data_IF_192101512456
#
_entry.id   IF_192101512456
#
_cell.length_a   1.000
_cell.length_b   1.000
_cell.length_c   1.000
_cell.angle_alpha   90.00
_cell.angle_beta   90.00
_cell.angle_gamma   90.00
#
_symmetry.space_group_name_H-M   'P 1'
#
loop_
_entity.id
_entity.type
_entity.pdbx_description
1 polymer ?
#
# COMPACT_ATOMS: atom_id res chain seq x y z
N UNK A 1 22.14 1.73 -15.38
CA UNK A 1 20.80 2.50 -15.81
C UNK A 1 19.10 2.13 -14.53
N UNK A 2 18.43 3.25 -14.77
CA UNK A 2 17.09 2.92 -14.63
C UNK A 2 16.43 1.76 -15.11
N UNK A 3 15.99 0.26 -14.83
CA UNK A 3 14.80 -0.12 -14.88
C UNK A 3 13.64 -0.02 -15.35
N UNK A 4 13.04 -0.30 -16.25
CA UNK A 4 11.41 -0.05 -16.48
C UNK A 4 10.82 -0.96 -15.62
N UNK A 5 9.60 -0.05 -14.85
CA UNK A 5 9.07 -0.63 -13.70
C UNK A 5 8.25 -1.76 -14.08
N UNK A 6 7.81 -2.43 -15.06
CA UNK A 6 7.85 -3.75 -15.13
C UNK A 6 8.83 -4.93 -14.87
N UNK A 7 9.94 -4.23 -14.71
CA UNK A 7 11.12 -4.98 -13.98
C UNK A 7 11.67 -4.21 -12.61
N UNK A 8 10.81 -3.29 -11.78
CA UNK A 8 11.18 -3.14 -10.72
C UNK A 8 10.59 -3.85 -9.57
N UNK A 9 9.09 -4.76 -9.90
CA UNK A 9 8.50 -5.02 -9.15
C UNK A 9 8.79 -6.59 -9.51
N UNK A 10 9.02 -7.11 -8.69
CA UNK A 10 9.10 -9.24 -9.00
C UNK A 10 8.83 -9.59 -7.09
N UNK A 11 7.85 -10.33 -7.35
CA UNK A 11 7.29 -10.94 -6.69
C UNK A 11 7.64 -12.06 -5.93
N UNK A 12 9.10 -12.90 -6.62
CA UNK A 12 9.80 -13.51 -6.29
C UNK A 12 11.19 -12.81 -5.03
N UNK A 13 10.62 -11.46 -5.26
CA UNK A 13 11.76 -11.06 -4.22
C UNK A 13 10.85 -10.41 -3.09
N UNK A 14 9.60 -9.78 -3.16
CA UNK A 14 8.68 -9.05 -2.01
C UNK A 14 7.63 -9.46 -3.06
N UNK A 15 6.36 -9.50 -1.69
CA UNK A 15 4.98 -9.34 -2.22
C UNK A 15 4.41 -7.68 -1.71
N UNK A 16 5.36 -6.85 -0.64
CA UNK A 16 5.25 -5.76 -0.47
C UNK A 16 5.77 -4.50 -1.23
N UNK A 17 5.07 -3.60 -1.45
CA UNK A 17 5.09 -2.32 -1.72
C UNK A 17 4.60 -1.42 -1.18
N UNK A 18 5.40 0.00 -1.13
CA UNK A 18 5.38 1.30 -0.90
C UNK A 18 4.81 2.01 -1.83
N UNK A 19 3.67 2.60 -2.02
CA UNK A 19 3.20 3.23 -3.47
C UNK A 19 3.14 4.84 -3.41
N UNK A 20 3.29 5.69 -3.98
CA UNK A 20 3.05 6.80 -3.51
C UNK A 20 2.72 7.93 -4.84
N UNK A 21 1.65 8.45 -4.68
CA UNK A 21 1.19 10.00 -5.94
C UNK A 21 0.76 10.96 -5.37
N UNK A 22 1.53 11.54 -6.13
CA UNK A 22 1.17 13.25 -5.69
C UNK A 22 0.32 14.37 -6.76
N UNK A 23 -0.53 15.16 -6.60
CA UNK A 23 -0.89 15.95 -7.56
C UNK A 23 -0.08 17.30 -8.13
N UNK A 24 -0.13 17.28 -9.25
CA UNK A 24 0.23 18.67 -9.83
C UNK A 24 -0.13 19.90 -9.29
N UNK A 25 1.09 20.78 -8.87
CA UNK A 25 1.16 22.08 -8.75
C UNK A 25 0.12 22.25 -7.28
N UNK A 26 -0.72 23.73 -7.90
CA UNK A 26 -2.06 23.82 -7.56
C UNK A 26 -2.99 23.10 -7.01
N UNK A 27 -2.97 21.71 -7.73
CA UNK A 27 -4.19 20.91 -7.67
C UNK A 27 -4.05 20.61 -6.54
N UNK A 28 -5.06 20.70 -5.35
CA UNK A 28 -5.52 20.13 -4.05
C UNK A 28 -6.07 18.73 -4.66
N UNK A 29 -5.15 17.79 -3.91
CA UNK A 29 -5.61 16.48 -3.71
C UNK A 29 -7.16 16.11 -2.66
N UNK A 30 -6.91 17.68 -1.60
CA UNK A 30 -7.35 17.36 -0.64
C UNK A 30 -7.75 18.33 0.02
N UNK A 31 -7.99 19.52 1.01
CA UNK A 31 -7.72 20.63 1.75
C UNK A 31 -8.01 21.64 1.02
N UNK A 32 -8.23 22.99 1.80
CA UNK A 32 -8.61 24.49 1.41
C UNK A 32 -7.39 24.54 0.44
N UNK A 33 -7.37 25.28 -0.93
CA UNK A 33 -6.98 26.37 -1.76
C UNK A 33 -7.00 27.60 -0.82
N UNK A 34 -5.41 28.17 -0.40
CA UNK A 34 -5.08 29.11 0.21
C UNK A 34 -5.35 30.38 -0.95
N UNK A 35 -5.63 30.68 -2.30
CA UNK A 35 -5.66 30.96 -3.19
C UNK A 35 -7.37 31.37 -3.69
N UNK A 36 -7.85 30.87 -3.61
CA UNK A 36 -9.49 30.41 -4.02
C UNK A 36 -10.31 30.77 -2.98
N UNK A 37 -9.73 30.33 -1.64
CA UNK A 37 -10.56 30.07 -0.41
C UNK A 37 -11.42 28.54 -0.41
N UNK A 38 -11.34 27.88 -1.58
CA UNK A 38 -12.31 26.27 -1.85
C UNK A 38 -11.78 25.63 -1.05
N UNK A 39 -12.82 24.59 -0.72
CA UNK A 39 -11.97 23.48 0.36
C UNK A 39 -12.40 22.48 -0.97
N UNK A 40 -11.53 21.53 -0.87
CA UNK A 40 -11.56 20.06 -1.71
C UNK A 40 -11.60 18.76 -0.50
N UNK A 41 -11.66 19.36 0.73
CA UNK A 41 -11.57 18.03 1.88
C UNK A 41 -12.59 16.82 1.11
N UNK A 42 -13.70 17.06 0.85
CA UNK A 42 -14.30 16.04 0.51
C UNK A 42 -13.72 14.57 -0.24
N UNK A 43 -12.87 15.49 -1.48
CA UNK A 43 -12.10 14.64 -2.58
C UNK A 43 -10.90 13.17 -1.55
N UNK A 44 -10.93 13.77 -0.25
CA UNK A 44 -9.99 12.99 0.36
C UNK A 44 -11.14 11.21 0.38
N UNK A 45 -12.64 11.79 0.63
CA UNK A 45 -13.46 10.48 0.91
C UNK A 45 -13.63 9.79 -0.03
N UNK A 46 -13.39 10.68 -1.42
CA UNK A 46 -13.54 9.60 -3.03
C UNK A 46 -12.40 8.66 -3.04
N UNK A 47 -10.96 9.14 -2.60
CA UNK A 47 -9.78 8.87 -2.70
C UNK A 47 -10.11 6.86 -1.95
N UNK A 48 -10.14 7.70 -0.44
CA UNK A 48 -10.40 6.64 0.28
C UNK A 48 -11.26 5.18 -0.08
N UNK A 49 -12.32 5.54 -0.37
CA UNK A 49 -14.20 4.92 -0.94
C UNK A 49 -13.31 4.01 -1.95
N UNK A 50 -12.88 4.81 -2.85
CA UNK A 50 -12.17 4.11 -4.43
C UNK A 50 -10.95 2.99 -3.95
N UNK A 51 -10.04 3.15 -3.25
CA UNK A 51 -9.13 2.82 -2.54
C UNK A 51 -9.51 1.43 -1.82
N UNK A 52 -10.57 1.19 -1.09
CA UNK A 52 -10.73 0.57 -0.33
C UNK A 52 -11.99 -0.31 -1.12
N UNK A 53 -11.82 0.01 -2.25
CA UNK A 53 -13.00 -0.97 -3.05
C UNK A 53 -12.24 -1.80 -3.69
N UNK A 54 -10.63 -1.51 -4.11
CA UNK A 54 -10.22 -1.86 -4.97
C UNK A 54 -9.32 -3.41 -4.84
N UNK A 55 -9.29 -3.83 -3.33
CA UNK A 55 -8.89 -5.07 -2.81
C UNK A 55 -10.04 -5.74 -3.47
N UNK A 56 -11.44 -5.65 -3.27
CA UNK A 56 -12.23 -6.65 -3.72
C UNK A 56 -12.34 -7.40 -4.86
N UNK A 57 -11.88 -6.40 -5.77
CA UNK A 57 -11.29 -6.51 -7.08
C UNK A 57 -10.14 -6.96 -7.46
N UNK A 58 -8.78 -6.58 -7.52
CA UNK A 58 -7.82 -7.04 -7.61
C UNK A 58 -7.19 -7.92 -6.34
N UNK A 59 -6.49 -8.81 -6.59
CA UNK A 59 -5.34 -10.25 -5.96
C UNK A 59 -4.85 -8.92 -5.35
N UNK A 60 -4.88 -7.74 -4.59
CA UNK A 60 -3.97 -6.82 -3.90
C UNK A 60 -4.51 -6.17 -2.88
N UNK A 61 -4.04 -7.04 -1.45
CA UNK A 61 -4.51 -6.57 -0.28
C UNK A 61 -3.73 -4.96 0.38
N UNK A 62 -4.81 -3.82 0.88
CA UNK A 62 -3.91 -2.67 1.80
C UNK A 62 -3.34 -3.04 3.16
N UNK A 63 -2.09 -3.03 3.07
CA UNK A 63 -1.47 -3.49 4.38
C UNK A 63 -1.27 -1.78 5.23
N UNK A 64 -1.44 -0.47 5.07
CA UNK A 64 -1.22 0.70 5.60
C UNK A 64 -1.68 1.92 4.23
N UNK A 65 -2.46 2.54 4.95
CA UNK A 65 -2.33 3.70 3.88
C UNK A 65 -2.88 5.55 4.59
N UNK A 66 -1.94 6.39 4.09
CA UNK A 66 -2.76 7.39 4.63
C UNK A 66 -2.71 8.61 3.45
N UNK A 67 -3.47 9.17 3.44
CA UNK A 67 -3.98 10.57 2.39
C UNK A 67 -3.98 11.68 2.94
N UNK A 68 -2.84 12.69 2.41
CA UNK A 68 -2.23 13.47 2.41
C UNK A 68 -3.32 14.97 2.00
N UNK A 69 -2.75 15.79 1.91
CA UNK A 69 -3.26 17.19 1.38
C UNK A 69 -3.25 17.08 -0.50
N UNK A 70 -2.30 16.97 -0.57
CA UNK A 70 -1.54 16.80 -2.14
C UNK A 70 -0.96 15.62 -2.78
N UNK A 71 -1.27 14.38 -1.44
CA UNK A 71 -0.69 12.89 -2.20
C UNK A 71 -0.68 12.09 -1.12
N UNK A 72 -0.93 10.79 -1.65
CA UNK A 72 -1.55 9.93 -0.41
C UNK A 72 -0.10 8.90 -0.71
N UNK A 73 -0.19 7.95 0.39
CA UNK A 73 0.88 6.91 0.68
C UNK A 73 0.03 5.45 1.00
N UNK A 74 0.34 4.02 -0.41
CA UNK A 74 -0.24 3.16 0.43
C UNK A 74 0.90 1.94 0.30
N UNK A 75 0.66 0.93 1.72
CA UNK A 75 1.32 -0.16 1.18
C UNK A 75 0.61 -1.35 0.89
N UNK A 76 0.84 -2.01 -0.41
CA UNK A 76 0.25 -3.01 -0.78
C UNK A 76 0.84 -4.13 -0.87
N UNK A 77 0.05 -5.18 -0.83
CA UNK A 77 0.46 -6.70 -0.48
C UNK A 77 -0.45 -7.48 -2.20
N UNK A 78 0.82 -8.05 -2.74
CA UNK A 78 0.15 -8.85 -4.03
C UNK A 78 0.09 -10.16 -3.71
N UNK A 79 -1.51 -10.21 -4.28
CA UNK A 79 -1.76 -11.83 -3.56
C UNK A 79 -1.62 -13.00 -4.81
N UNK A 80 -0.94 -12.94 -5.30
CA UNK A 80 -0.43 -13.68 -7.19
C UNK A 80 -1.54 -15.15 -6.56
N UNK A 81 -1.27 -15.85 -5.48
CA UNK A 81 -1.57 -17.25 -5.14
C UNK A 81 -3.02 -17.42 -5.48
N UNK A 82 -4.01 -16.22 -4.61
CA UNK A 82 -5.73 -15.82 -5.39
C UNK A 82 -5.47 -15.91 -6.40
N UNK A 83 -5.05 -14.67 -6.91
CA UNK A 83 -5.03 -14.61 -8.52
C UNK A 83 -4.42 -15.45 -9.26
N UNK A 84 -3.70 -16.82 -9.17
CA UNK A 84 -3.82 -18.21 -9.99
C UNK A 84 -5.33 -19.12 -9.43
N UNK A 85 -5.90 -18.67 -7.84
CA UNK A 85 -6.75 -19.62 -8.03
C UNK A 85 -7.80 -19.61 -8.39
N UNK A 86 -7.86 -18.56 -9.29
CA UNK A 86 -9.21 -18.01 -9.54
C UNK A 86 -9.63 -18.99 -10.88
N UNK A 87 -11.14 -19.32 -10.84
CA UNK A 87 -11.85 -19.11 -12.50
C UNK A 87 -11.76 -18.69 -13.55
N UNK A 88 -11.44 -18.61 -14.68
CA UNK A 88 -11.90 -18.15 -15.76
C UNK A 88 -13.07 -16.90 -15.54
N UNK A 89 -14.27 -17.62 -14.78
CA UNK A 89 -15.58 -16.59 -14.77
C UNK A 89 -15.34 -15.85 -13.84
N UNK A 90 -14.55 -16.46 -13.18
CA UNK A 90 -14.21 -15.07 -11.57
C UNK A 90 -13.17 -13.83 -12.16
N UNK A 91 -12.31 -14.45 -13.06
CA UNK A 91 -11.65 -13.48 -13.68
C UNK A 91 -12.39 -12.10 -14.60
N UNK A 92 -13.09 -12.99 -15.23
CA UNK A 92 -14.11 -11.83 -16.45
C UNK A 92 -15.07 -11.17 -15.22
N UNK A 93 -15.65 -12.03 -14.16
CA UNK A 93 -16.62 -11.09 -13.17
C UNK A 93 -15.52 -9.95 -12.50
N UNK A 94 -14.72 -10.30 -12.60
CA UNK A 94 -13.90 -9.01 -11.78
C UNK A 94 -13.14 -8.05 -12.52
N UNK A 95 -12.97 -8.36 -13.64
CA UNK A 95 -12.70 -7.69 -14.84
C UNK A 95 -14.01 -6.55 -15.48
N UNK A 96 -14.97 -6.81 -15.08
CA UNK A 96 -16.22 -6.84 -15.51
C UNK A 96 -16.70 -5.15 -14.68
N UNK A 97 -16.10 -5.44 -13.13
CA UNK A 97 -16.48 -4.36 -11.99
C UNK A 97 -15.79 -3.09 -12.66
N UNK A 98 -14.89 -3.21 -13.52
CA UNK A 98 -13.72 -1.97 -13.51
C UNK A 98 -13.89 -1.36 -14.94
N UNK A 99 -13.84 -3.10 -16.05
CA UNK A 99 -14.16 -2.19 -17.34
C UNK A 99 -15.51 -3.21 -18.14
N UNK A 100 -15.88 -2.38 -19.15
CA UNK A 100 -17.05 -3.11 -20.13
C UNK A 100 -16.50 -4.54 -20.82
N UNK A 101 -15.02 -5.03 -20.44
CA UNK A 101 -15.25 -6.35 -21.12
C UNK A 101 -14.89 -6.14 -22.67
N UNK A 102 -15.00 -7.51 -23.40
CA UNK A 102 -15.14 -7.83 -24.94
C UNK A 102 -16.40 -9.01 -24.93
N UNK A 103 -16.72 -8.61 -26.47
CA UNK A 103 -18.19 -9.16 -26.65
C UNK A 103 -18.02 -10.67 -26.04
N UNK A 104 -17.07 -11.59 -26.07
CA UNK A 104 -16.66 -12.47 -25.83
C UNK A 104 -16.73 -13.24 -24.61
N UNK A 105 -16.44 -11.97 -23.98
CA UNK A 105 -16.05 -12.49 -22.18
C UNK A 105 -17.95 -11.98 -21.91
N UNK A 106 -18.80 -10.89 -22.37
CA UNK A 106 -19.95 -10.64 -22.04
C UNK A 106 -20.76 -11.57 -22.34
N UNK A 107 -21.10 -12.55 -23.55
CA UNK A 107 -20.97 -13.89 -23.78
C UNK A 107 -20.74 -15.30 -23.12
N UNK A 108 -19.84 -15.22 -22.56
CA UNK A 108 -19.46 -16.31 -21.68
C UNK A 108 -19.89 -16.27 -20.36
N UNK A 109 -20.25 -14.83 -19.86
CA UNK A 109 -20.92 -14.59 -18.68
C UNK A 109 -22.38 -15.00 -18.48
N UNK A 110 -23.12 -14.74 -19.78
CA UNK A 110 -24.33 -15.26 -19.91
C UNK A 110 -24.40 -17.03 -20.05
N UNK A 111 -23.36 -17.65 -20.57
CA UNK A 111 -23.32 -19.21 -20.79
C UNK A 111 -23.52 -19.24 -22.15
N UNK A 112 -23.61 -18.20 -23.39
CA UNK A 112 -23.39 -18.37 -24.50
C UNK A 112 -22.97 -19.59 -24.64
N UNK A 113 -22.94 -20.18 -25.55
CA UNK A 113 -22.19 -21.12 -26.37
C UNK A 113 -20.82 -20.17 -27.16
N UNK A 114 -19.92 -20.66 -27.03
CA UNK A 114 -19.33 -19.94 -28.05
C UNK A 114 -18.28 -21.56 -28.76
N UNK A 115 -17.83 -21.05 -30.03
CA UNK A 115 -16.89 -21.76 -30.49
C UNK A 115 -15.22 -22.17 -30.03
N UNK A 116 -14.70 -23.22 -30.43
CA UNK A 116 -13.70 -23.63 -30.01
C UNK A 116 -12.29 -22.25 -30.42
N UNK A 117 -12.16 -21.50 -31.54
CA UNK A 117 -11.47 -20.21 -31.95
C UNK A 117 -12.14 -19.32 -31.37
N UNK A 118 -13.26 -19.00 -30.53
CA UNK A 118 -13.92 -17.82 -29.47
C UNK A 118 -12.90 -17.98 -28.32
N UNK A 119 -13.54 -19.37 -27.48
CA UNK A 119 -13.17 -20.07 -26.00
C UNK A 119 -11.28 -19.40 -26.33
N UNK A 120 -10.29 -20.40 -27.40
CA UNK A 120 -9.04 -19.89 -27.69
C UNK A 120 -8.80 -18.50 -27.45
N UNK A 121 -9.58 -17.68 -27.92
CA UNK A 121 -9.43 -16.18 -28.30
C UNK A 121 -9.84 -15.24 -26.51
N UNK A 122 -10.55 -15.94 -26.13
CA UNK A 122 -11.11 -15.83 -24.73
C UNK A 122 -9.68 -16.10 -23.51
N UNK A 123 -9.41 -16.99 -23.85
CA UNK A 123 -8.19 -17.97 -22.80
C UNK A 123 -7.24 -16.64 -22.84
N UNK A 124 -6.71 -16.51 -23.93
CA UNK A 124 -5.95 -15.03 -24.47
C UNK A 124 -6.34 -13.88 -23.23
N UNK A 125 -7.66 -13.33 -23.47
CA UNK A 125 -8.24 -12.32 -22.89
C UNK A 125 -8.10 -12.61 -21.44
N UNK A 126 -8.16 -13.71 -20.93
CA UNK A 126 -8.70 -13.97 -19.48
C UNK A 126 -7.07 -14.04 -18.79
N UNK A 127 -5.74 -14.54 -19.26
CA UNK A 127 -4.60 -14.70 -19.14
C UNK A 127 -4.18 -13.40 -18.79
N UNK A 128 -4.49 -12.34 -20.02
CA UNK A 128 -4.34 -11.47 -19.45
C UNK A 128 -4.49 -10.49 -18.56
N UNK A 129 -5.76 -10.57 -18.40
CA UNK A 129 -6.68 -9.69 -17.48
C UNK A 129 -5.74 -10.51 -15.86
N UNK A 130 -5.96 -11.74 -15.65
CA UNK A 130 -5.42 -12.56 -14.72
C UNK A 130 -4.49 -11.41 -13.77
N UNK A 131 -3.49 -11.78 -14.86
CA UNK A 131 -1.82 -10.73 -14.67
C UNK A 131 -1.92 -9.60 -14.29
N UNK A 132 -3.05 -8.84 -14.92
CA UNK A 132 -3.40 -7.28 -14.95
C UNK A 132 -4.53 -7.20 -13.27
N UNK A 133 -5.03 -8.14 -12.95
CA UNK A 133 -5.97 -7.88 -11.74
C UNK A 133 -5.02 -7.76 -10.31
N UNK A 134 -3.66 -8.98 -10.55
CA UNK A 134 -2.61 -8.69 -9.89
C UNK A 134 -1.11 -8.06 -9.62
N UNK A 135 -1.46 -7.03 -10.57
CA UNK A 135 -0.39 -5.75 -11.40
C UNK A 135 -0.59 -4.51 -10.61
N UNK A 136 0.71 -4.00 -9.66
CA UNK A 136 0.24 -2.93 -9.07
C UNK A 136 -0.01 -1.45 -9.91
N UNK A 137 0.46 -1.40 -11.08
CA UNK A 137 0.56 -0.67 -11.51
C UNK A 137 -1.10 -0.49 -12.22
N UNK A 138 -1.58 -1.14 -12.29
CA UNK A 138 -3.01 -1.62 -13.11
C UNK A 138 -4.12 -0.93 -11.80
N UNK A 139 -3.87 -1.58 -10.38
CA UNK A 139 -4.09 -0.91 -9.44
C UNK A 139 -4.13 0.70 -8.90
N UNK A 140 -2.67 0.85 -9.53
CA UNK A 140 -2.35 2.15 -9.20
C UNK A 140 -2.84 3.22 -10.74
N UNK A 141 -3.15 2.71 -11.65
CA UNK A 141 -3.78 2.96 -12.77
C UNK A 141 -5.56 3.65 -12.51
N UNK A 142 -6.15 2.42 -12.20
CA UNK A 142 -7.98 2.67 -11.80
C UNK A 142 -7.73 3.41 -11.11
N UNK A 143 -6.99 3.44 -9.97
CA UNK A 143 -7.05 4.18 -8.84
C UNK A 143 -6.99 5.64 -9.06
N UNK A 144 -5.99 6.06 -9.68
CA UNK A 144 -5.69 7.39 -9.79
C UNK A 144 -6.39 8.07 -10.97
N UNK A 145 -6.72 7.27 -12.06
CA UNK A 145 -7.67 7.25 -12.99
C UNK A 145 -9.10 8.62 -12.70
N UNK A 146 -9.88 7.24 -11.94
CA UNK A 146 -11.03 7.56 -11.24
C UNK A 146 -10.79 9.21 -10.61
N UNK A 147 -10.05 9.13 -9.90
CA UNK A 147 -9.55 10.48 -8.59
C UNK A 147 -9.23 12.11 -9.88
N UNK A 148 -8.43 11.29 -10.86
CA UNK A 148 -8.28 12.57 -11.88
C UNK A 148 -9.18 12.81 -12.55
N UNK A 149 -10.33 11.95 -13.16
CA UNK A 149 -11.38 12.34 -13.82
C UNK A 149 -12.38 12.71 -13.10
N UNK A 150 -12.62 12.75 -11.74
CA UNK A 150 -14.21 13.13 -11.07
C UNK A 150 -13.22 14.27 -10.67
N UNK A 151 -12.20 14.89 -10.42
CA UNK A 151 -11.24 16.09 -9.98
C UNK A 151 -11.26 17.08 -10.79
N UNK A 152 -11.06 16.54 -12.41
CA UNK A 152 -10.85 17.59 -13.83
C UNK A 152 -12.39 17.81 -13.83
N UNK A 153 -13.72 17.11 -13.01
CA UNK A 153 -14.85 17.18 -13.97
C UNK A 153 -15.84 18.02 -13.17
N UNK A 154 -15.10 18.20 -11.73
CA UNK A 154 -15.33 18.97 -10.97
C UNK A 154 -15.28 20.76 -11.35
N UNK A 155 -13.31 20.58 -11.44
CA UNK A 155 -12.79 21.72 -11.86
C UNK A 155 -13.35 22.35 -12.99
N UNK A 156 -14.12 21.77 -13.60
CA UNK A 156 -14.44 22.03 -15.15
C UNK A 156 -13.43 22.22 -16.37
N UNK A 157 -12.45 21.36 -15.93
CA UNK A 157 -10.59 21.39 -16.58
C UNK A 157 -10.51 20.05 -17.06
N UNK A 158 -9.73 20.58 -17.76
CA UNK A 158 -8.71 18.97 -18.74
C UNK A 158 -7.30 19.01 -18.21
N UNK A 159 -6.90 17.96 -18.74
CA UNK A 159 -4.94 18.24 -18.36
C UNK A 159 -4.75 17.09 -17.17
N UNK A 160 -3.56 17.12 -17.23
CA UNK A 160 -2.70 16.06 -16.01
C UNK A 160 -3.41 16.67 -14.38
N UNK A 161 -3.75 15.56 -13.60
CA UNK A 161 -4.03 15.78 -12.39
C UNK A 161 -2.81 15.17 -11.39
N UNK A 162 -1.76 14.30 -11.68
CA UNK A 162 -1.05 13.76 -11.10
C UNK A 162 0.01 13.80 -11.53
N UNK A 163 1.09 14.56 -10.57
CA UNK A 163 2.99 15.13 -11.41
C UNK A 163 3.47 14.45 -12.17
N UNK A 164 2.99 12.54 -12.35
CA UNK A 164 3.32 12.05 -13.30
C UNK A 164 2.90 10.65 -12.38
N UNK A 165 4.18 9.56 -12.93
CA UNK A 165 3.59 8.01 -12.81
C UNK A 165 3.98 8.45 -11.04
N UNK A 166 2.87 7.45 -10.21
CA UNK A 166 3.34 7.06 -8.76
C UNK A 166 4.94 6.60 -8.38
N UNK A 167 5.57 6.91 -7.14
CA UNK A 167 6.72 6.33 -6.71
C UNK A 167 6.77 4.74 -6.35
N UNK A 168 7.51 3.61 -6.41
CA UNK A 168 7.21 2.74 -5.77
C UNK A 168 8.46 2.11 -4.86
N UNK A 169 8.76 1.44 -3.87
CA UNK A 169 9.43 0.61 -3.41
C UNK A 169 9.31 -0.50 -2.71
N UNK A 170 10.08 -1.48 -2.80
CA UNK A 170 10.12 -2.85 -2.77
C UNK A 170 10.53 -3.17 -1.56
N UNK A 171 9.50 -3.47 -0.18
CA UNK A 171 9.87 -3.86 1.18
C UNK A 171 10.10 -5.17 1.44
N UNK A 172 11.64 -5.41 1.51
CA UNK A 172 11.91 -6.58 1.46
C UNK A 172 11.89 -7.95 2.85
N UNK A 173 11.72 -7.04 3.60
CA UNK A 173 11.79 -7.76 4.88
C UNK A 173 11.06 -7.11 5.96
N UNK A 174 10.34 -7.66 7.13
CA UNK A 174 9.47 -7.28 8.35
C UNK A 174 9.85 -6.24 8.87
N UNK A 175 11.35 -6.15 8.96
CA UNK A 175 11.96 -4.46 9.18
C UNK A 175 11.30 -3.54 8.45
N UNK A 176 11.55 -3.35 7.43
CA UNK A 176 11.37 -2.22 5.95
C UNK A 176 9.86 -2.18 5.85
N UNK A 177 8.91 -3.61 5.89
CA UNK A 177 7.41 -3.25 6.03
C UNK A 177 6.81 -2.69 7.69
N UNK A 178 7.62 -3.62 8.49
CA UNK A 178 7.04 -2.26 10.13
C UNK A 178 7.13 -1.37 9.75
N UNK A 179 8.28 -0.16 9.25
CA UNK A 179 9.06 1.09 9.58
C UNK A 179 8.36 1.68 8.33
N UNK A 180 8.01 1.29 7.20
CA UNK A 180 7.22 1.57 5.97
C UNK A 180 6.22 1.75 6.47
N UNK A 181 5.14 0.74 7.39
CA UNK A 181 3.98 0.80 7.40
C UNK A 181 3.84 2.46 9.12
N UNK A 182 4.46 2.28 9.47
CA UNK A 182 4.91 3.30 10.52
C UNK A 182 4.51 4.29 9.89
N UNK A 183 5.81 4.99 9.25
CA UNK A 183 6.02 6.08 8.64
C UNK A 183 4.45 6.35 7.68
N UNK A 184 4.03 5.65 7.16
CA UNK A 184 2.62 5.80 6.14
C UNK A 184 1.74 6.24 7.16
N UNK A 185 1.55 5.60 8.15
CA UNK A 185 0.34 5.83 9.37
C UNK A 185 0.70 7.56 10.34
N UNK A 186 1.95 7.61 10.43
CA UNK A 186 2.44 8.26 11.50
C UNK A 186 2.81 10.22 10.40
N UNK A 187 2.30 10.08 8.86
CA UNK A 187 2.35 11.23 8.03
C UNK A 187 1.26 12.00 8.66
N UNK A 188 0.75 11.84 8.93
CA UNK A 188 -0.39 12.81 9.49
C UNK A 188 -0.04 13.66 10.58
N UNK A 189 0.51 12.96 11.47
CA UNK A 189 0.74 13.39 12.53
C UNK A 189 2.34 14.08 11.91
N UNK A 190 2.81 13.99 12.02
CA UNK A 190 4.42 15.02 11.49
C UNK A 190 4.39 16.44 10.43
N UNK A 191 2.95 15.54 9.31
CA UNK A 191 2.80 17.24 8.92
C UNK A 191 1.68 18.19 9.49
N UNK A 192 1.30 17.67 11.03
CA UNK A 192 0.49 18.56 11.73
C UNK A 192 -0.98 18.45 11.93
N UNK A 193 -1.25 17.61 10.71
CA UNK A 193 -2.80 17.47 10.43
C UNK A 193 -3.76 16.69 11.63
N UNK A 194 -3.05 15.95 12.23
CA UNK A 194 -3.46 15.27 13.51
C UNK A 194 -2.34 15.41 14.47
N UNK A 195 -3.18 15.46 16.00
CA UNK A 195 -2.58 15.29 16.83
C UNK A 195 -1.96 14.04 17.51
N UNK A 196 -2.80 12.52 16.94
CA UNK A 196 -2.74 11.48 17.77
C UNK A 196 -2.87 10.69 16.49
N UNK A 197 -2.49 9.21 16.12
CA UNK A 197 -2.67 8.27 15.29
C UNK A 197 -4.08 8.29 14.96
N UNK A 198 -4.83 8.04 15.71
CA UNK A 198 -6.34 7.24 16.10
C UNK A 198 -7.04 8.73 16.42
N UNK A 199 -6.82 9.90 15.96
CA UNK A 199 -7.50 11.13 15.52
C UNK A 199 -6.92 11.22 14.00
N UNK A 200 -6.28 10.63 13.06
CA UNK A 200 -5.72 10.63 11.73
C UNK A 200 -7.14 10.54 11.00
N UNK A 201 -7.48 10.91 10.46
CA UNK A 201 -8.79 10.71 9.55
C UNK A 201 -8.55 10.06 8.34
N UNK A 202 -8.85 9.03 7.48
CA UNK A 202 -8.31 8.46 6.28
C UNK A 202 -7.00 8.15 6.28
N UNK A 203 -7.00 7.23 7.72
CA UNK A 203 -5.57 6.15 7.73
C UNK A 203 -6.00 4.80 7.81
N UNK A 204 -5.06 4.08 7.82
CA UNK A 204 -5.11 2.91 8.30
C UNK A 204 -5.00 2.63 9.67
N UNK A 205 -4.40 3.33 10.45
CA UNK A 205 -4.11 3.37 12.16
C UNK A 205 -5.55 3.60 12.78
N UNK A 206 -6.29 4.65 12.23
CA UNK A 206 -7.39 5.08 12.69
C UNK A 206 -8.32 4.06 12.12
N UNK A 207 -8.52 3.04 10.94
CA UNK A 207 -9.35 2.20 11.04
C UNK A 207 -9.00 1.15 11.85
N UNK A 208 -7.92 0.30 12.24
CA UNK A 208 -7.33 -0.59 12.55
C UNK A 208 -7.74 -0.37 13.88
N UNK A 209 -7.29 0.92 14.98
CA UNK A 209 -7.42 1.36 16.66
C UNK A 209 -9.09 1.42 16.62
N UNK A 210 -10.25 2.07 15.68
CA UNK A 210 -11.35 1.79 16.05
C UNK A 210 -12.42 0.42 16.41
N UNK A 211 -11.36 -0.46 15.41
CA UNK A 211 -12.22 -2.24 15.49
C UNK A 211 -11.54 -2.04 16.05
N UNK A 212 -10.20 -2.35 16.83
CA UNK A 212 -9.36 -2.70 17.92
C UNK A 212 -10.16 -3.02 19.58
N UNK A 213 -10.72 -1.46 19.62
CA UNK A 213 -11.76 -0.97 20.32
C UNK A 213 -12.99 -1.63 20.60
N UNK A 214 -13.74 -2.65 19.65
CA UNK A 214 -15.03 -3.11 19.44
C UNK A 214 -14.95 -4.43 20.39
N UNK A 215 -13.42 -5.32 20.35
CA UNK A 215 -13.18 -6.41 20.82
C UNK A 215 -12.65 -6.20 22.49
N UNK A 216 -12.85 -6.73 23.41
CA UNK A 216 -11.95 -6.71 24.67
C UNK A 216 -10.73 -7.68 24.17
N UNK A 217 -10.73 -9.02 24.10
CA UNK A 217 -9.30 -9.92 23.65
C UNK A 217 -8.38 -8.93 22.66
N UNK A 218 -6.90 -9.02 23.14
CA UNK A 218 -5.87 -8.59 22.47
C UNK A 218 -5.90 -9.40 21.07
N UNK A 219 -5.64 -8.90 20.36
CA UNK A 219 -5.35 -9.57 18.87
C UNK A 219 -6.17 -10.98 18.35
N UNK A 220 -7.59 -10.69 18.75
CA UNK A 220 -9.12 -11.65 18.80
C UNK A 220 -8.79 -11.14 16.87
N UNK A 221 -9.38 -12.43 16.12
CA UNK A 221 -9.90 -12.26 14.78
C UNK A 221 -10.81 -11.04 14.58
N UNK A 222 -11.67 -10.93 15.15
CA UNK A 222 -12.90 -9.84 15.18
C UNK A 222 -12.39 -8.32 15.63
N UNK A 223 -10.84 -8.44 16.13
CA UNK A 223 -10.58 -7.08 16.05
C UNK A 223 -9.46 -6.26 15.19
N UNK A 224 -10.39 -6.80 13.79
CA UNK A 224 -9.49 -6.19 12.80
C UNK A 224 -9.96 -5.98 11.21
N UNK A 225 -10.20 -4.87 10.94
CA UNK A 225 -10.89 -4.48 9.88
C UNK A 225 -11.24 -5.71 8.02
N UNK A 226 -12.07 -5.56 7.94
CA UNK A 226 -12.01 -6.49 6.91
C UNK A 226 -11.08 -5.76 5.20
N UNK A 227 -11.62 -4.61 5.31
CA UNK A 227 -10.63 -3.71 4.22
C UNK A 227 -9.47 -3.47 4.29
N UNK A 228 -8.67 -4.06 5.40
CA UNK A 228 -6.88 -3.83 5.10
C UNK A 228 -7.00 -5.36 5.12
N UNK A 229 -5.30 -5.50 4.76
CA UNK A 229 -5.12 -6.87 5.26
C UNK A 229 -4.72 -7.38 6.58
N UNK A 230 -4.62 -8.37 6.96
CA UNK A 230 -4.88 -8.68 8.71
C UNK A 230 -3.39 -9.09 9.31
N UNK A 231 -3.41 -8.29 10.46
CA UNK A 231 -1.86 -9.03 11.12
C UNK A 231 -2.39 -10.77 11.06
N UNK A 232 -1.38 -11.58 10.89
CA UNK A 232 -1.37 -12.49 10.96
C UNK A 232 -0.51 -13.42 12.35
N UNK A 233 0.23 -12.62 12.95
CA UNK A 233 0.63 -12.93 14.27
C UNK A 233 2.61 -12.93 13.96
N UNK A 234 2.86 -13.35 15.34
CA UNK A 234 4.28 -13.54 14.51
C UNK A 234 4.91 -14.65 13.82
N UNK A 235 5.84 -14.03 13.10
CA UNK A 235 6.58 -15.30 11.99
C UNK A 235 6.34 -16.84 12.49
N UNK A 236 5.73 -17.51 11.44
CA UNK A 236 6.03 -19.05 12.00
C UNK A 236 5.87 -19.82 10.28
N UNK A 237 6.24 -21.27 10.34
CA UNK A 237 6.23 -21.87 9.26
C UNK A 237 4.58 -22.40 8.14
N UNK A 238 3.82 -22.48 9.60
CA UNK A 238 2.18 -22.17 8.58
C UNK A 238 1.60 -21.48 9.27
N UNK A 239 2.43 -19.74 8.60
CA UNK A 239 1.52 -17.96 8.77
C UNK A 239 0.86 -18.24 8.16
N UNK A 240 -0.61 -17.64 7.98
CA UNK A 240 -1.92 -17.70 7.59
C UNK A 240 -1.09 -15.90 6.71
N UNK A 241 -2.16 -15.85 5.62
CA UNK A 241 -1.90 -14.45 4.77
C UNK A 241 -2.22 -13.60 5.57
N UNK A 242 -1.17 -13.01 5.83
CA UNK A 242 -1.22 -11.48 6.57
C UNK A 242 -0.14 -10.57 6.86
N UNK A 243 0.58 -9.90 7.53
CA UNK A 243 0.81 -9.32 8.47
C UNK A 243 1.49 -9.80 9.54
N UNK A 244 3.16 -10.24 9.11
CA UNK A 244 4.03 -10.85 10.12
C UNK A 244 4.14 -10.13 11.22
N UNK A 245 3.36 -9.34 12.35
CA UNK A 245 3.49 -8.85 13.43
C UNK A 245 1.92 -9.07 13.91
N UNK A 246 1.80 -8.83 15.82
CA UNK A 246 0.41 -9.10 15.98
C UNK A 246 -0.01 -7.75 16.39
N UNK A 247 -1.36 -7.09 16.17
CA UNK A 247 -1.72 -5.90 16.02
C UNK A 247 -1.94 -5.23 17.27
N UNK A 248 -1.31 -5.97 18.24
CA UNK A 248 -0.96 -4.98 19.72
C UNK A 248 0.46 -4.22 19.37
N UNK A 249 1.33 -5.20 18.54
CA UNK A 249 2.79 -4.88 18.37
C UNK A 249 2.89 -3.61 17.89
N UNK A 250 2.23 -3.76 16.89
CA UNK A 250 2.27 -2.83 15.61
C UNK A 250 1.44 -1.04 16.29
N UNK A 251 0.15 -1.50 16.77
CA UNK A 251 -0.45 -0.44 17.43
C UNK A 251 0.24 0.27 18.64
N UNK A 252 1.22 -0.48 19.03
CA UNK A 252 2.12 0.08 20.11
C UNK A 252 3.54 0.51 19.59
N UNK A 253 3.68 -0.19 18.77
CA UNK A 253 4.84 0.75 18.35
C UNK A 253 5.15 2.01 17.71
N UNK A 254 3.26 2.44 16.56
CA UNK A 254 2.97 3.76 16.33
C UNK A 254 3.03 4.55 17.03
N UNK A 255 2.17 4.39 18.16
CA UNK A 255 1.71 5.28 19.51
C UNK A 255 2.78 5.74 19.92
N UNK A 256 3.82 4.87 20.38
CA UNK A 256 5.42 4.97 20.59
C UNK A 256 6.10 5.83 19.83
N UNK A 257 6.45 5.56 18.81
CA UNK A 257 7.02 5.98 17.46
C UNK A 257 6.64 7.48 17.61
N UNK A 258 5.10 7.54 17.32
CA UNK A 258 4.09 9.32 17.14
C UNK A 258 4.74 10.32 18.28
N UNK A 259 4.29 9.60 19.78
CA UNK A 259 4.59 10.51 21.06
C UNK A 259 6.49 11.24 20.80
N UNK A 260 7.28 10.53 20.65
CA UNK A 260 8.62 11.26 20.28
C UNK A 260 8.72 12.03 19.19
N UNK A 261 8.29 11.88 17.71
CA UNK A 261 7.54 12.06 17.11
C UNK A 261 7.88 13.99 17.07
N UNK A 262 6.54 14.00 18.36
CA UNK A 262 5.76 15.56 18.51
C UNK A 262 7.27 16.00 19.75
N UNK A 263 7.65 17.59 19.69
CA UNK A 263 8.63 17.56 20.17
C UNK A 263 8.48 18.06 22.08
N UNK A 264 7.19 17.82 21.94
CA UNK A 264 6.80 17.83 23.61
C UNK A 264 6.44 16.53 24.45
N UNK A 265 6.92 15.17 24.04
CA UNK A 265 6.61 13.78 24.53
C UNK A 265 8.03 12.83 24.42
N UNK A 266 9.39 13.61 25.19
CA UNK A 266 10.29 12.13 24.86
C UNK A 266 9.86 10.96 26.35
N UNK A 267 9.86 10.20 25.23
CA UNK A 267 9.58 8.62 26.51
C UNK A 267 10.31 7.67 25.58
N UNK A 268 11.27 6.77 27.28
CA UNK A 268 11.65 6.08 26.60
C UNK A 268 10.81 4.94 26.06
N UNK A 269 11.55 3.69 25.05
CA UNK A 269 10.73 2.45 24.31
C UNK A 269 10.23 1.95 25.43
N UNK A 270 8.63 1.79 25.45
CA UNK A 270 8.40 0.59 26.40
C UNK A 270 9.34 -0.97 26.29
N UNK A 271 9.60 -1.43 27.51
CA UNK A 271 9.87 -2.97 26.89
C UNK A 271 9.47 -3.47 25.79
N UNK A 272 7.83 -3.36 26.19
CA UNK A 272 7.33 -4.45 24.88
C UNK A 272 7.55 -3.90 22.88
N UNK A 273 7.91 -3.06 23.32
CA UNK A 273 8.17 -1.98 21.87
C UNK A 273 9.86 -2.07 21.72
N UNK A 274 10.53 -2.32 22.81
CA UNK A 274 11.91 -3.16 22.58
C UNK A 274 11.73 -4.41 22.08
N UNK A 275 11.66 -5.44 22.43
CA UNK A 275 11.51 -6.87 22.57
C UNK A 275 10.64 -7.09 20.69
N UNK A 276 10.09 -5.99 20.07
CA UNK A 276 9.71 -5.90 19.25
C UNK A 276 10.86 -5.56 18.10
N UNK A 277 11.17 -4.30 18.49
CA UNK A 277 12.71 -4.03 17.86
C UNK A 277 13.51 -4.78 17.57
N UNK A 278 14.61 -4.87 18.79
CA UNK A 278 15.02 -6.48 18.92
C UNK A 278 14.98 -7.65 18.34
N UNK A 279 13.49 -8.28 18.14
CA UNK A 279 12.98 -8.76 17.10
C UNK A 279 13.14 -8.67 15.61
N UNK A 280 13.03 -7.57 14.98
CA UNK A 280 12.93 -6.64 13.51
C UNK A 280 14.50 -7.01 13.33
N UNK A 281 15.30 -6.86 14.13
CA UNK A 281 17.17 -6.62 14.42
C UNK A 281 17.30 -4.95 14.04
N UNK A 282 16.83 -4.33 14.74
CA UNK A 282 16.76 -2.65 14.69
C UNK A 282 16.78 -2.18 15.89
N UNK A 283 17.54 -1.22 15.81
CA UNK A 283 18.06 0.16 16.87
C UNK A 283 17.04 0.88 16.83
N UNK A 284 17.04 1.28 18.04
CA UNK A 284 16.13 2.59 18.41
C UNK A 284 16.69 3.75 17.61
N UNK A 285 17.23 4.25 17.35
CA UNK A 285 17.82 4.85 16.27
C UNK A 285 17.96 5.18 14.78
N UNK A 286 18.33 3.99 14.38
CA UNK A 286 17.64 3.41 13.25
C UNK A 286 15.73 3.29 12.58
N UNK A 287 15.49 2.93 13.96
CA UNK A 287 13.89 2.57 13.69
C UNK A 287 13.17 4.36 13.80
N UNK A 288 13.56 5.51 14.63
CA UNK A 288 13.32 6.64 14.87
C UNK A 288 13.66 7.35 12.95
N UNK A 289 14.91 7.31 12.39
CA UNK A 289 15.85 7.18 10.90
C UNK A 289 14.64 6.73 10.12
N UNK A 290 14.16 5.90 9.57
CA UNK A 290 13.15 5.16 9.00
C UNK A 290 12.07 5.41 9.06
N UNK A 291 11.52 5.74 10.62
CA UNK A 291 9.97 6.37 10.44
C UNK A 291 9.61 7.81 10.50
N UNK A 292 10.42 8.32 9.88
CA UNK A 292 10.72 10.02 9.78
C UNK A 292 11.11 9.86 8.28
N UNK A 293 12.38 9.78 7.60
CA UNK A 293 12.38 9.42 6.85
C UNK A 293 12.70 8.95 5.58
N UNK A 294 11.97 7.93 5.99
CA UNK A 294 11.72 6.61 5.05
C UNK A 294 12.07 6.56 3.35
N UNK A 295 11.14 7.74 2.71
CA UNK A 295 11.58 7.95 1.64
C UNK A 295 12.68 8.36 0.72
N UNK A 296 13.22 9.11 1.64
CA UNK A 296 15.20 9.51 1.73
C UNK A 296 15.73 8.22 2.01
N UNK A 297 15.21 7.30 3.22
CA UNK A 297 16.79 6.16 3.46
C UNK A 297 16.54 5.48 2.15
N UNK A 298 15.05 5.13 1.82
CA UNK A 298 14.86 4.05 0.40
C UNK A 298 14.49 4.74 -0.72
N UNK A 299 15.17 4.52 -1.92
CA UNK A 299 14.96 4.77 -3.40
C UNK A 299 13.61 4.02 -4.15
N UNK A 300 14.28 2.62 -4.07
CA UNK A 300 13.66 1.33 -4.74
C UNK A 300 13.75 0.36 -4.18
N UNK A 301 14.31 -0.14 -3.25
CA UNK A 301 14.64 -1.20 -2.01
C UNK A 301 14.61 -0.58 -0.94
N UNK A 302 13.80 -1.10 0.07
CA UNK A 302 14.29 -1.00 1.70
C UNK A 302 13.95 -2.49 2.46
N UNK A 303 15.20 -2.58 2.74
CA UNK A 303 15.39 -3.43 3.65
C UNK A 303 16.79 -4.04 3.96
N UNK A 304 17.10 -5.46 4.96
CA UNK A 304 18.62 -5.39 5.13
C UNK A 304 19.63 -5.82 4.01
N UNK A 305 21.05 -5.64 3.71
CA UNK A 305 21.90 -5.71 2.88
C UNK A 305 21.47 -7.16 2.54
N UNK A 306 21.35 -8.12 3.19
CA UNK A 306 21.06 -9.53 2.54
C UNK A 306 19.94 -9.76 1.46
N UNK A 307 18.96 -9.14 1.75
CA UNK A 307 17.68 -9.29 1.24
C UNK A 307 17.88 -7.38 -0.45
N UNK A 308 18.89 -6.85 0.16
CA UNK A 308 19.17 -6.54 -1.16
C UNK A 308 19.40 -6.61 -2.15
N UNK A 309 20.70 -7.63 -1.47
CA UNK A 309 21.49 -8.06 -2.66
C UNK A 309 20.88 -9.18 -3.11
N UNK A 310 20.06 -10.43 -2.51
CA UNK A 310 19.40 -11.04 -3.28
C UNK A 310 17.80 -10.82 -3.92
N UNK A 311 17.08 -9.73 -3.98
CA UNK A 311 16.72 -8.80 -4.71
C UNK A 311 17.38 -8.21 -5.70
N UNK A 312 18.10 -7.98 -5.99
CA UNK A 312 19.13 -7.17 -7.13
C UNK A 312 19.77 -8.67 -7.69
N UNK A 313 20.41 -9.37 -7.35
CA UNK A 313 20.21 -10.73 -7.88
C UNK A 313 19.13 -11.40 -8.74
N UNK A 314 17.81 -11.46 -8.26
CA UNK A 314 16.74 -11.93 -8.59
C UNK A 314 15.93 -10.93 -9.94
N UNK A 315 16.58 -9.56 -10.02
CA UNK A 315 15.83 -8.72 -10.52
C UNK A 315 17.30 -8.04 -11.49
N UNK A 316 18.17 -8.86 -11.51
CA UNK A 316 19.12 -8.70 -12.39
C UNK A 316 19.64 -7.50 -12.72
N UNK A 317 19.56 -6.99 -11.67
CA UNK A 317 20.60 -5.75 -11.09
C UNK A 317 21.90 -5.73 -11.26
N UNK A 318 22.71 -5.13 -11.87
CA UNK A 318 24.28 -4.88 -11.85
C UNK A 318 25.06 -4.09 -10.88
N UNK A 319 24.30 -3.56 -10.15
CA UNK A 319 24.57 -3.06 -8.43
C UNK A 319 23.69 -2.66 -7.97
N UNK A 320 23.30 -3.23 -6.75
CA UNK A 320 22.71 -3.04 -5.85
C UNK A 320 22.10 -0.91 -5.45
N UNK A 321 21.03 -0.66 -6.20
CA UNK A 321 20.47 0.58 -5.77
C UNK A 321 20.87 1.13 -4.52
N UNK A 322 21.08 2.18 -3.49
CA UNK A 322 20.73 2.36 -2.60
C UNK A 322 21.49 1.47 -1.04
N UNK A 323 22.53 0.64 -1.60
CA UNK A 323 22.88 -0.19 -0.47
C UNK A 323 23.35 0.42 0.80
N UNK A 324 24.42 1.72 0.74
CA UNK A 324 24.92 2.48 1.62
C UNK A 324 24.00 3.14 2.47
N UNK A 325 22.31 3.20 2.01
CA UNK A 325 21.74 3.74 2.77
C UNK A 325 20.89 2.87 3.47
N UNK A 326 20.55 1.44 2.97
CA UNK A 326 19.93 0.36 3.55
C UNK A 326 20.56 -0.14 4.67
N UNK A 327 22.34 -0.38 4.60
CA UNK A 327 23.09 -0.92 5.84
C UNK A 327 22.91 0.39 6.92
N UNK A 328 22.66 1.63 6.65
CA UNK A 328 22.75 2.80 7.99
C UNK A 328 21.15 2.40 8.55
N UNK A 329 20.38 2.29 7.45
CA UNK A 329 18.71 2.07 8.09
C UNK A 329 18.84 0.79 8.72
N UNK A 330 18.90 -0.16 8.00
CA UNK A 330 18.13 -1.66 8.73
C UNK A 330 19.86 -2.66 8.98
N UNK A 331 20.95 -2.24 8.77
CA UNK A 331 21.88 -3.25 9.00
C UNK A 331 23.15 -3.10 10.17
#
# INVERSE_FOLDING_TARGET
>A
MPKPRAQQVSLEATPYYHCVSRCVRRAFLCGVDQSSGDSYEHRRGWLEAKLLELPEIFAIDIAAYAIMSNHYHVVLYVDADTALSWSDKEVITRWHLLFKGNLLSQRYEKDDALSEPELARLAMYITEWRSRLSDISWFMRVLNEAIAREANAEDGCSGRFWEGRFKSQALLDEAALAACMAYVDLNPVRAGMSKTPEKSEHTSVKQRAVKAKTVAQPNHKNQQTGFLLPFAGNPRQDMPKGIPMRLSDYLELVDWTGRIIREDKRGAIPVSADTILNRLGIDESQWLTMTQDFEECFATFAGSEKNLRSACEKLSYKRPPGLKRCKAAIG
#
